data_IF_355581416511
#
_entry.id   IF_355581416511
#
_cell.length_a   1.000
_cell.length_b   1.000
_cell.length_c   1.000
_cell.angle_alpha   90.00
_cell.angle_beta   90.00
_cell.angle_gamma   90.00
#
_symmetry.space_group_name_H-M   'P 1'
#
loop_
_entity.id
_entity.type
_entity.pdbx_description
1 polymer ?
#
# COMPACT_ATOMS: atom_id res chain seq x y z
N UNK A 1 14.14 -16.15 30.98
CA UNK A 1 14.84 -15.82 30.19
C UNK A 1 14.34 -15.02 28.97
N UNK A 2 14.95 -13.87 28.53
CA UNK A 2 15.18 -13.60 27.18
C UNK A 2 13.68 -13.45 26.26
N UNK A 3 13.33 -12.52 26.16
CA UNK A 3 12.36 -11.69 25.17
C UNK A 3 13.38 -11.66 24.07
N UNK A 4 12.98 -11.93 22.46
CA UNK A 4 13.68 -11.50 21.12
C UNK A 4 13.48 -12.97 20.67
N UNK A 5 12.89 -12.81 19.56
CA UNK A 5 13.23 -13.53 18.15
C UNK A 5 12.15 -14.19 17.36
N UNK A 6 11.17 -13.30 17.05
CA UNK A 6 10.28 -13.81 15.70
C UNK A 6 9.74 -12.38 15.24
N UNK A 7 11.09 -12.13 14.77
CA UNK A 7 11.12 -11.53 13.02
C UNK A 7 11.61 -12.40 12.42
N UNK A 8 10.81 -13.17 11.81
CA UNK A 8 11.44 -14.43 11.45
C UNK A 8 10.19 -13.81 10.06
N UNK A 9 11.20 -13.64 9.07
CA UNK A 9 11.67 -13.94 7.63
C UNK A 9 10.80 -14.75 6.98
N UNK A 10 10.46 -13.66 6.08
CA UNK A 10 9.82 -14.25 4.31
C UNK A 10 10.68 -13.16 3.13
N UNK A 11 11.75 -13.45 3.84
CA UNK A 11 13.44 -13.30 2.55
C UNK A 11 12.94 -14.55 1.51
N UNK A 12 11.74 -14.62 0.19
CA UNK A 12 12.42 -15.25 -0.77
C UNK A 12 13.08 -14.34 -1.52
N UNK A 13 14.26 -15.10 -1.66
CA UNK A 13 15.01 -14.27 -2.75
C UNK A 13 14.33 -15.91 -3.83
N UNK A 14 14.32 -15.26 -5.45
CA UNK A 14 14.77 -16.06 -6.34
C UNK A 14 14.38 -14.68 -7.61
N UNK A 15 15.18 -15.34 -8.59
CA UNK A 15 15.53 -14.69 -9.91
C UNK A 15 15.50 -13.02 -10.47
N UNK A 16 16.41 -13.15 -11.49
CA UNK A 16 16.52 -11.79 -11.71
C UNK A 16 15.60 -12.15 -13.22
N UNK A 17 14.94 -11.00 -14.08
CA UNK A 17 14.79 -10.95 -15.04
C UNK A 17 14.46 -9.15 -15.22
N UNK A 18 14.92 -8.97 -16.74
CA UNK A 18 15.25 -7.84 -17.26
C UNK A 18 14.05 -7.68 -17.50
N UNK A 19 13.08 -6.86 -17.33
CA UNK A 19 11.76 -5.74 -17.84
C UNK A 19 11.80 -4.53 -17.57
N UNK A 20 12.06 -4.15 -18.48
CA UNK A 20 11.49 -2.37 -18.99
C UNK A 20 10.32 -2.78 -19.55
N UNK A 21 9.02 -2.40 -18.24
CA UNK A 21 8.32 -2.33 -18.90
C UNK A 21 7.62 -0.77 -18.50
N UNK A 22 7.22 -0.14 -19.98
CA UNK A 22 7.05 1.05 -19.87
C UNK A 22 5.81 1.33 -19.29
N UNK A 23 5.78 2.25 -18.12
CA UNK A 23 5.02 2.97 -17.55
C UNK A 23 3.66 3.33 -18.73
N UNK A 24 2.22 2.83 -18.74
CA UNK A 24 1.75 3.01 -19.33
C UNK A 24 1.02 4.34 -18.72
N UNK A 25 0.51 5.58 -19.26
CA UNK A 25 0.17 6.68 -18.62
C UNK A 25 -1.14 6.73 -18.56
N UNK A 26 -1.66 5.74 -17.13
CA UNK A 26 -3.14 6.26 -17.18
C UNK A 26 -3.36 6.97 -16.15
N UNK A 27 -3.86 8.32 -16.30
CA UNK A 27 -3.67 9.50 -15.60
C UNK A 27 -4.49 9.60 -14.34
N UNK A 28 -4.12 8.78 -13.18
CA UNK A 28 -4.04 8.60 -11.50
C UNK A 28 -3.23 9.34 -11.32
N UNK A 29 -3.64 10.21 -10.11
CA UNK A 29 -2.84 11.35 -9.26
C UNK A 29 -1.46 10.82 -8.75
N UNK A 30 -0.49 10.26 -9.44
CA UNK A 30 0.44 9.39 -8.97
C UNK A 30 0.65 9.93 -7.46
N UNK A 31 0.56 9.14 -6.23
CA UNK A 31 1.24 9.86 -4.89
C UNK A 31 2.17 10.10 -4.36
N UNK A 32 2.62 11.13 -3.60
CA UNK A 32 3.51 12.07 -3.40
C UNK A 32 4.69 10.96 -3.24
N UNK A 33 6.04 11.66 -3.54
CA UNK A 33 7.21 10.54 -3.59
C UNK A 33 6.87 10.65 -1.91
N UNK A 34 7.76 9.37 -0.78
CA UNK A 34 7.85 9.05 0.32
C UNK A 34 8.50 10.53 1.68
N UNK A 35 9.47 11.29 0.72
CA UNK A 35 9.86 12.52 1.53
C UNK A 35 9.12 13.62 1.40
N UNK A 36 8.27 13.58 0.54
CA UNK A 36 6.97 14.80 0.68
C UNK A 36 6.43 14.34 1.56
N UNK A 37 6.11 12.94 1.98
CA UNK A 37 4.60 12.49 2.60
C UNK A 37 5.43 12.74 4.18
N UNK A 38 6.69 12.64 4.45
CA UNK A 38 7.49 13.10 5.91
C UNK A 38 7.50 14.37 6.29
N UNK A 39 7.38 15.04 5.53
CA UNK A 39 7.52 16.66 5.69
C UNK A 39 5.48 17.16 5.44
N UNK A 40 4.97 16.27 5.21
CA UNK A 40 3.34 16.76 5.35
C UNK A 40 2.85 16.19 6.78
N UNK A 41 3.50 15.02 6.83
CA UNK A 41 3.28 14.60 8.45
C UNK A 41 3.99 15.30 9.81
N UNK A 42 4.85 16.18 9.27
CA UNK A 42 5.48 16.72 10.24
C UNK A 42 6.62 15.76 11.22
N UNK A 43 7.50 15.12 10.56
CA UNK A 43 8.39 14.20 10.71
C UNK A 43 9.91 14.76 11.11
N UNK A 44 10.71 14.47 12.34
CA UNK A 44 11.74 14.78 12.51
C UNK A 44 12.45 13.99 11.68
N UNK A 45 13.92 14.38 11.63
CA UNK A 45 14.78 13.71 10.55
C UNK A 45 15.14 12.18 10.57
N UNK A 46 14.80 11.73 12.50
CA UNK A 46 15.19 10.25 12.26
C UNK A 46 13.81 9.22 11.70
N UNK A 47 12.46 10.04 12.56
CA UNK A 47 11.58 9.07 12.26
C UNK A 47 11.23 9.69 10.10
N UNK A 48 11.77 10.80 9.53
CA UNK A 48 11.83 10.89 8.36
C UNK A 48 12.79 9.90 7.63
N UNK A 49 13.72 9.56 7.88
CA UNK A 49 14.50 8.54 7.44
C UNK A 49 13.99 7.19 7.47
N UNK A 50 13.35 6.66 8.68
CA UNK A 50 12.70 5.52 8.98
C UNK A 50 11.35 5.19 8.23
N UNK A 51 10.60 5.93 8.18
CA UNK A 51 9.39 6.52 7.01
C UNK A 51 9.96 6.35 5.83
N UNK A 52 10.72 7.30 4.87
CA UNK A 52 11.08 6.85 3.72
C UNK A 52 11.70 5.22 3.45
N UNK A 53 12.40 4.86 4.45
CA UNK A 53 12.71 3.08 3.88
C UNK A 53 11.60 2.19 4.00
N UNK A 54 10.52 2.81 5.01
CA UNK A 54 9.68 1.83 5.31
C UNK A 54 8.51 1.95 4.40
N UNK A 55 8.68 3.19 3.26
CA UNK A 55 7.58 3.44 2.43
C UNK A 55 8.24 2.97 0.60
N UNK A 56 9.58 3.14 0.82
CA UNK A 56 9.61 2.38 -0.75
C UNK A 56 9.97 1.07 -0.16
N UNK A 57 10.48 0.31 0.23
CA UNK A 57 10.31 -1.14 0.74
C UNK A 57 8.28 -1.38 0.43
N UNK A 58 7.81 -0.96 0.62
CA UNK A 58 6.48 -0.95 0.64
C UNK A 58 5.99 -1.31 -0.96
N UNK A 59 6.53 0.03 -2.03
CA UNK A 59 6.36 0.44 -2.90
C UNK A 59 7.07 -0.31 -3.98
N UNK A 60 8.28 -1.32 -3.12
CA UNK A 60 9.22 -2.12 -4.10
C UNK A 60 7.86 -3.64 -4.11
N UNK A 61 7.95 -3.86 -2.99
CA UNK A 61 6.60 -5.11 -2.68
C UNK A 61 5.80 -4.67 -3.48
N UNK A 62 5.08 -3.92 -3.53
CA UNK A 62 3.80 -3.53 -4.13
C UNK A 62 4.05 -3.70 -5.93
N UNK A 63 5.00 -3.33 -6.34
CA UNK A 63 5.54 -3.02 -7.58
C UNK A 63 5.32 -4.85 -8.19
N UNK A 64 6.17 -5.51 -7.21
CA UNK A 64 6.89 -6.98 -7.38
C UNK A 64 5.33 -7.85 -7.04
N UNK A 65 4.39 -7.47 -6.31
CA UNK A 65 3.31 -8.13 -6.38
C UNK A 65 2.33 -8.13 -7.37
N UNK A 66 2.28 -6.50 -8.03
CA UNK A 66 1.82 -6.04 -9.44
C UNK A 66 1.97 -6.94 -10.29
N UNK A 67 3.21 -7.15 -11.15
CA UNK A 67 3.86 -7.64 -11.92
C UNK A 67 3.73 -9.26 -12.08
N UNK A 68 3.50 -9.85 -10.58
CA UNK A 68 3.21 -11.35 -10.09
C UNK A 68 1.44 -11.35 -10.09
N UNK A 69 0.57 -10.52 -10.45
CA UNK A 69 -0.64 -10.23 -10.68
C UNK A 69 -1.23 -11.00 -12.06
N UNK A 70 -1.57 -12.51 -11.22
CA UNK A 70 -2.61 -13.00 -11.80
C UNK A 70 -3.80 -12.14 -12.50
N UNK A 71 -4.85 -12.96 -13.67
CA UNK A 71 -6.17 -12.45 -13.62
C UNK A 71 -7.04 -12.66 -12.30
N UNK A 72 -6.72 -13.32 -10.85
CA UNK A 72 -7.57 -13.37 -10.18
C UNK A 72 -7.62 -12.03 -8.88
N UNK A 73 -8.59 -10.99 -9.51
CA UNK A 73 -8.60 -9.88 -8.72
C UNK A 73 -8.96 -9.56 -7.10
N UNK A 74 -9.45 -11.29 -6.86
CA UNK A 74 -9.70 -11.36 -5.30
C UNK A 74 -8.31 -11.26 -4.68
N UNK A 75 -7.41 -12.09 -4.97
CA UNK A 75 -6.22 -12.52 -4.48
C UNK A 75 -5.16 -11.51 -3.99
N UNK A 76 -5.61 -10.36 -5.38
CA UNK A 76 -4.80 -9.56 -5.41
C UNK A 76 -5.31 -8.79 -4.30
N UNK A 77 -6.61 -7.80 -4.42
CA UNK A 77 -6.64 -7.60 -2.96
C UNK A 77 -6.32 -7.78 -1.90
N UNK A 78 -6.87 -8.94 -1.44
CA UNK A 78 -6.42 -9.79 -0.15
C UNK A 78 -4.76 -9.71 0.44
N UNK A 79 -3.99 -9.41 -1.24
CA UNK A 79 -2.42 -9.42 -0.27
C UNK A 79 -2.01 -7.90 -0.82
N UNK A 80 -2.98 -7.19 -1.40
CA UNK A 80 -2.47 -5.65 -1.06
C UNK A 80 -2.96 -5.22 0.59
N UNK A 81 -4.32 -5.55 0.50
CA UNK A 81 -4.34 -5.18 2.34
C UNK A 81 -3.42 -5.90 3.22
N UNK A 82 -3.06 -6.92 3.22
CA UNK A 82 -2.31 -7.55 4.15
C UNK A 82 -0.30 -6.90 3.73
N UNK A 83 -0.38 -6.47 2.85
CA UNK A 83 1.13 -5.43 2.61
C UNK A 83 0.54 -3.94 3.10
N UNK A 84 -0.57 -3.60 3.09
CA UNK A 84 -1.20 -2.38 4.03
C UNK A 84 -1.23 -2.75 5.40
N UNK A 85 -1.65 -3.81 5.88
CA UNK A 85 -1.38 -3.86 7.33
C UNK A 85 0.29 -4.15 7.92
N UNK A 86 0.33 -4.89 6.81
CA UNK A 86 2.56 -4.90 7.57
C UNK A 86 2.98 -3.73 7.13
N UNK A 87 2.92 -2.72 6.61
CA UNK A 87 3.33 -1.41 6.83
C UNK A 87 2.83 -0.25 7.55
N UNK A 88 1.54 -0.71 8.16
CA UNK A 88 1.27 0.07 8.91
C UNK A 88 1.61 -0.43 10.43
N UNK A 89 1.96 -2.04 10.88
CA UNK A 89 2.29 -2.07 11.59
C UNK A 89 4.04 -1.52 11.95
N UNK A 90 4.45 -1.48 10.65
CA UNK A 90 6.18 -0.98 10.82
C UNK A 90 5.77 0.53 11.00
N UNK A 91 4.95 1.18 10.95
CA UNK A 91 4.97 2.38 10.58
C UNK A 91 4.72 2.73 12.39
N UNK A 92 4.04 1.98 12.80
CA UNK A 92 3.40 2.09 14.17
C UNK A 92 4.70 2.51 15.39
N UNK A 93 5.89 2.11 15.03
CA UNK A 93 7.43 2.14 15.82
C UNK A 93 7.62 3.23 15.65
N UNK A 94 7.24 4.15 14.28
CA UNK A 94 8.34 5.15 14.12
C UNK A 94 7.58 6.28 14.24
N UNK A 95 5.89 6.40 14.24
CA UNK A 95 4.83 7.28 14.01
C UNK A 95 4.15 7.29 15.60
N UNK A 96 3.99 8.41 16.20
CA UNK A 96 3.43 8.52 17.38
C UNK A 96 1.51 8.66 16.27
N UNK A 97 0.87 8.62 17.74
CA UNK A 97 -0.57 8.65 17.05
C UNK A 97 -1.45 9.52 16.22
N UNK A 98 -0.69 10.69 16.15
CA UNK A 98 -1.37 11.81 15.79
C UNK A 98 -0.98 11.86 14.24
N UNK A 99 0.62 11.40 13.97
CA UNK A 99 1.07 11.20 12.42
C UNK A 99 0.79 10.29 11.86
N UNK A 100 0.15 9.02 12.43
CA UNK A 100 -0.59 7.73 11.79
C UNK A 100 -1.54 8.37 11.77
N UNK A 101 -2.82 8.98 12.44
CA UNK A 101 -3.85 9.02 11.72
C UNK A 101 -4.09 9.98 10.65
N UNK A 102 -2.81 11.15 10.71
CA UNK A 102 -3.01 11.87 9.35
C UNK A 102 -2.01 10.56 8.37
N UNK A 103 -0.92 10.83 8.65
CA UNK A 103 -1.11 9.11 7.22
C UNK A 103 -1.84 8.33 6.28
N UNK A 104 -3.03 7.81 7.73
CA UNK A 104 -4.28 7.21 6.89
C UNK A 104 -5.09 8.37 6.39
N UNK A 105 -4.99 9.08 6.46
CA UNK A 105 -6.22 10.36 5.35
C UNK A 105 -5.00 10.51 4.06
N UNK A 106 -4.16 10.32 4.32
CA UNK A 106 -3.12 11.07 3.00
C UNK A 106 -2.99 9.58 1.57
N UNK A 107 -3.44 8.13 2.25
CA UNK A 107 -3.67 6.89 1.82
C UNK A 107 -4.94 7.36 1.11
N UNK A 108 -4.96 6.87 -0.44
CA UNK A 108 -6.05 6.81 -1.65
C UNK A 108 -6.74 5.44 -0.59
N UNK A 109 -8.26 6.23 -0.67
CA UNK A 109 -9.58 5.35 -0.23
C UNK A 109 -9.60 4.12 -1.19
N UNK A 110 -9.54 2.63 -0.52
CA UNK A 110 -9.97 1.85 -1.70
C UNK A 110 -10.54 2.25 -2.52
N UNK A 111 -10.49 1.31 -4.01
CA UNK A 111 -11.38 1.95 -5.43
C UNK A 111 -12.77 1.64 -4.83
N UNK A 112 -13.69 1.96 -4.51
CA UNK A 112 -15.33 1.99 -4.75
C UNK A 112 -15.54 1.08 -5.74
N UNK A 113 -16.65 -0.02 -5.75
CA UNK A 113 -16.99 -0.92 -6.32
C UNK A 113 -17.23 -0.20 -8.03
N UNK A 114 -16.10 -0.72 -9.03
CA UNK A 114 -16.72 -0.48 -10.07
C UNK A 114 -17.63 0.55 -10.72
N UNK A 115 -18.10 1.34 -11.90
CA UNK A 115 -19.26 2.25 -12.31
C UNK A 115 -20.80 1.23 -12.13
N UNK A 116 -20.25 -0.07 -12.85
CA UNK A 116 -21.15 -1.07 -13.65
C UNK A 116 -21.72 -2.17 -12.34
N UNK A 117 -21.26 -1.78 -11.22
CA UNK A 117 -21.95 -2.79 -10.15
C UNK A 117 -22.81 -1.84 -9.52
N UNK A 118 -22.51 -0.17 -9.20
CA UNK A 118 -23.36 0.51 -8.65
C UNK A 118 -24.54 0.35 -9.51
N UNK A 119 -24.85 0.24 -10.37
CA UNK A 119 -25.96 0.57 -11.19
C UNK A 119 -27.09 -0.78 -11.22
N UNK A 120 -25.98 -1.92 -10.60
CA UNK A 120 -26.79 -3.47 -10.63
C UNK A 120 -27.79 -3.45 -8.84
N UNK A 121 -27.07 -2.49 -8.25
CA UNK A 121 -27.94 -2.65 -6.54
C UNK A 121 -28.41 -1.52 -6.05
N UNK A 122 -28.03 -0.50 -7.36
CA UNK A 122 -29.59 0.70 -7.78
C UNK A 122 -30.73 -0.04 -7.91
N UNK A 123 -31.32 -0.95 -8.87
CA UNK A 123 -32.36 -1.07 -9.66
C UNK A 123 -33.22 -2.21 -8.43
N UNK A 124 -33.36 -1.61 -7.39
CA UNK A 124 -34.63 -2.64 -7.18
C UNK A 124 -35.70 -2.23 -7.54
N UNK A 125 -36.74 -3.98 -7.71
CA UNK A 125 -37.24 -3.76 -8.93
C UNK A 125 -39.00 -3.25 -8.00
N UNK A 126 -39.27 -1.70 -8.36
CA UNK A 126 -40.08 -1.64 -8.36
C UNK A 126 -40.88 -0.41 -9.34
N UNK A 127 -41.32 -0.83 -10.60
CA UNK A 127 -42.25 -0.06 -11.40
C UNK A 127 -43.30 -0.94 -12.33
N UNK A 128 -44.93 -0.61 -12.18
CA UNK A 128 -45.75 -0.74 -12.72
C UNK A 128 -46.24 -1.98 -13.00
#
# INVERSE_FOLDING_TARGET
MQHRHLVFMLMNAIALSNAMGQEAERGGRRPPPPAEMARQLGLDAAQAAQFVQIMEDQREKHRALRAQADADHAVMRQTMDALHEETRARLRSVLNADQLARFEQLRPAPPGPPPHERERHGASPDQR
#
